data_IF_704233992922
#
_entry.id   IF_704233992922
#
_cell.length_a   1.000
_cell.length_b   1.000
_cell.length_c   1.000
_cell.angle_alpha   90.00
_cell.angle_beta   90.00
_cell.angle_gamma   90.00
#
_symmetry.space_group_name_H-M   'P 1'
#
loop_
_entity.id
_entity.type
_entity.pdbx_description
1 polymer ?
#
# COMPACT_ATOMS: atom_id res chain seq x y z
N UNK A 1 3.06 5.25 5.51
CA UNK A 1 3.26 4.68 3.98
C UNK A 1 3.23 3.90 4.10
N UNK A 2 2.61 2.51 3.44
CA UNK A 2 2.42 1.49 3.30
C UNK A 2 2.58 0.31 2.13
N UNK A 3 3.88 -0.68 2.53
CA UNK A 3 4.59 -1.31 1.76
C UNK A 3 4.54 -3.07 2.11
N UNK A 4 4.59 -3.71 1.23
CA UNK A 4 4.09 -5.13 1.25
C UNK A 4 6.10 -5.61 0.69
N UNK A 5 6.38 -6.74 1.36
CA UNK A 5 8.07 -7.21 1.03
C UNK A 5 7.46 -9.30 1.29
N UNK A 6 7.87 -9.84 0.46
CA UNK A 6 7.74 -10.96 0.18
C UNK A 6 9.43 -11.45 -0.47
N UNK A 7 9.71 -12.85 -0.39
CA UNK A 7 10.82 -12.80 -1.06
C UNK A 7 12.30 -13.02 -0.77
N UNK A 8 13.02 -13.04 -1.55
CA UNK A 8 14.64 -13.11 -1.45
C UNK A 8 15.15 -12.40 -2.54
N UNK A 9 14.56 -12.33 -3.07
CA UNK A 9 15.31 -11.43 -4.28
C UNK A 9 16.01 -9.75 -3.85
N UNK A 10 17.19 -9.98 -3.71
CA UNK A 10 17.79 -9.00 -2.82
C UNK A 10 17.54 -7.76 -4.22
N UNK A 11 17.49 -7.34 -5.09
CA UNK A 11 16.98 -6.21 -5.97
C UNK A 11 15.79 -5.48 -5.47
N UNK A 12 14.60 -6.31 -5.51
CA UNK A 12 13.38 -5.65 -4.80
C UNK A 12 13.47 -5.33 -3.32
N UNK A 13 14.16 -6.43 -2.73
CA UNK A 13 14.99 -5.78 -1.12
C UNK A 13 15.34 -4.66 -0.67
N UNK A 14 16.35 -4.53 -1.82
CA UNK A 14 16.90 -3.02 -2.01
C UNK A 14 16.03 -1.94 -2.36
N UNK A 15 15.17 -2.08 -3.31
CA UNK A 15 14.43 -1.12 -3.64
C UNK A 15 13.59 -0.61 -2.90
N UNK A 16 12.71 -1.37 -1.91
CA UNK A 16 12.12 -1.01 -0.81
C UNK A 16 12.57 -0.02 -0.02
N UNK A 17 13.82 -0.13 0.29
CA UNK A 17 14.32 0.60 1.37
C UNK A 17 14.82 2.22 0.56
N UNK A 18 14.95 2.04 -0.60
CA UNK A 18 15.24 3.55 -1.78
C UNK A 18 13.97 3.86 -1.60
N UNK A 19 12.93 3.44 -1.93
CA UNK A 19 11.86 4.21 -1.80
C UNK A 19 11.32 4.31 -0.16
N UNK A 20 11.45 3.83 0.78
CA UNK A 20 10.96 4.61 2.33
C UNK A 20 11.71 5.68 2.34
N UNK A 21 13.39 5.63 2.31
CA UNK A 21 13.86 6.94 2.43
C UNK A 21 13.75 8.03 1.16
N UNK A 22 12.90 7.78 0.29
CA UNK A 22 12.59 8.52 -0.31
C UNK A 22 11.28 9.44 0.08
N UNK A 23 10.25 8.79 0.31
CA UNK A 23 8.92 8.95 0.93
C UNK A 23 9.19 9.90 2.00
N UNK A 24 10.25 9.23 2.96
CA UNK A 24 9.94 10.06 4.33
C UNK A 24 11.35 11.63 3.70
N UNK A 25 11.45 11.87 2.36
CA UNK A 25 12.19 13.59 2.22
C UNK A 25 10.89 13.94 1.64
N UNK A 26 9.66 13.33 1.44
CA UNK A 26 8.46 14.36 0.81
C UNK A 26 7.78 14.21 1.99
N UNK A 27 7.68 13.15 3.05
CA UNK A 27 6.70 13.14 4.03
C UNK A 27 7.52 13.20 5.34
N UNK A 28 8.06 14.17 5.56
CA UNK A 28 9.21 14.03 7.37
C UNK A 28 8.70 13.33 8.74
N UNK A 29 7.04 13.72 8.46
CA UNK A 29 6.16 13.52 9.74
C UNK A 29 5.73 12.15 9.58
N UNK A 30 5.66 11.18 8.38
CA UNK A 30 5.07 10.15 8.10
C UNK A 30 5.79 8.65 8.35
N UNK A 31 5.59 7.99 9.47
CA UNK A 31 6.46 6.56 9.22
C UNK A 31 5.77 5.65 8.09
N UNK A 32 6.96 5.00 7.48
CA UNK A 32 6.60 3.67 6.89
C UNK A 32 6.19 2.14 7.35
N UNK A 33 5.65 1.71 6.92
CA UNK A 33 5.55 0.49 7.59
C UNK A 33 5.57 -0.43 6.25
N UNK A 34 6.37 -1.42 6.90
CA UNK A 34 6.11 -3.02 6.11
C UNK A 34 5.69 -3.93 6.74
N UNK A 35 5.26 -4.72 5.58
CA UNK A 35 4.13 -6.20 5.97
C UNK A 35 5.32 -7.33 5.50
N UNK A 36 5.88 -8.08 5.77
CA UNK A 36 6.77 -9.05 5.28
C UNK A 36 6.29 -10.28 5.97
N UNK A 37 6.77 -11.39 5.39
CA UNK A 37 7.35 -12.70 5.96
C UNK A 37 8.53 -13.53 6.05
N UNK A 38 8.44 -14.64 6.81
CA UNK A 38 10.02 -15.54 6.91
C UNK A 38 10.77 -15.02 5.70
N UNK A 39 10.14 -15.35 4.44
CA UNK A 39 10.50 -15.67 3.23
C UNK A 39 11.74 -14.24 3.15
N UNK A 40 11.50 -13.10 3.92
CA UNK A 40 12.31 -11.81 3.39
C UNK A 40 13.88 -12.02 4.05
N UNK A 41 15.39 -11.94 3.36
CA UNK A 41 16.47 -12.23 4.83
C UNK A 41 16.54 -11.24 5.96
N UNK A 42 16.96 -12.03 6.71
CA UNK A 42 17.12 -11.18 8.37
C UNK A 42 17.64 -10.54 8.47
N UNK A 43 19.16 -10.31 7.76
CA UNK A 43 19.88 -8.95 7.35
C UNK A 43 19.55 -7.90 7.21
N UNK A 44 18.24 -8.14 5.96
CA UNK A 44 17.37 -7.17 5.42
C UNK A 44 16.19 -6.44 6.52
N UNK A 45 15.62 -7.52 7.22
CA UNK A 45 14.79 -7.03 8.10
C UNK A 45 15.39 -6.12 9.48
N UNK A 46 16.52 -6.22 9.33
CA UNK A 46 17.38 -6.08 10.52
C UNK A 46 17.82 -4.41 10.19
N UNK A 47 17.61 -4.26 8.82
CA UNK A 47 17.96 -3.09 8.19
C UNK A 47 16.79 -2.00 7.98
N UNK A 48 15.30 -2.63 7.74
CA UNK A 48 14.57 -2.32 7.86
C UNK A 48 13.41 -1.67 9.04
N UNK A 49 13.77 -2.34 10.34
CA UNK A 49 13.52 -2.30 11.47
C UNK A 49 13.40 -0.65 11.72
N UNK A 50 15.44 -0.30 11.49
CA UNK A 50 15.47 0.53 11.90
C UNK A 50 15.12 2.27 11.36
N UNK A 51 14.26 1.85 9.91
CA UNK A 51 13.97 2.40 9.22
C UNK A 51 12.08 2.37 9.11
N UNK A 52 11.38 1.88 9.26
CA UNK A 52 10.29 1.66 9.74
C UNK A 52 9.72 0.82 9.89
N UNK A 53 8.50 0.75 10.67
CA UNK A 53 7.35 -0.07 11.96
C UNK A 53 7.36 -1.35 10.50
N UNK A 54 7.39 -2.64 11.42
CA UNK A 54 7.97 -3.75 10.94
C UNK A 54 6.60 -4.54 11.20
N UNK A 55 5.55 -5.42 10.10
CA UNK A 55 4.46 -6.30 10.87
C UNK A 55 4.37 -7.53 10.06
N UNK A 56 4.95 -8.83 11.22
CA UNK A 56 5.84 -10.13 10.39
C UNK A 56 3.98 -10.73 10.35
N UNK A 57 3.93 -11.09 8.76
CA UNK A 57 2.54 -11.90 8.73
C UNK A 57 2.83 -13.46 8.73
N UNK A 58 2.16 -14.01 9.54
CA UNK A 58 2.12 -15.69 10.21
C UNK A 58 1.81 -16.18 9.06
N UNK A 59 3.07 -17.49 8.90
CA UNK A 59 2.85 -17.92 7.90
C UNK A 59 1.82 -18.83 7.88
N UNK A 60 1.12 -19.37 9.19
CA UNK A 60 -0.17 -20.17 9.44
C UNK A 60 -1.18 -19.35 9.30
N UNK A 61 -1.63 -17.70 9.15
CA UNK A 61 -2.57 -16.86 8.73
C UNK A 61 -3.26 -17.14 7.21
N UNK A 62 -4.55 -16.87 7.14
CA UNK A 62 -5.16 -16.71 6.12
C UNK A 62 -4.61 -16.06 4.85
N UNK A 63 -4.03 -15.42 5.39
CA UNK A 63 -2.91 -14.15 4.51
C UNK A 63 -2.01 -14.72 4.21
N UNK A 64 -0.92 -15.79 4.31
CA UNK A 64 0.02 -16.14 4.35
C UNK A 64 0.90 -16.06 2.75
N UNK A 65 -0.34 -16.22 2.17
CA UNK A 65 -0.01 -16.32 0.47
C UNK A 65 -0.44 -15.05 -0.26
N UNK A 66 -0.74 -14.11 0.67
CA UNK A 66 -1.31 -12.58 -0.13
C UNK A 66 -0.66 -11.42 0.25
N UNK A 67 0.56 -11.74 -0.11
CA UNK A 67 2.01 -10.50 -0.35
C UNK A 67 1.67 -9.22 -1.07
N UNK A 68 1.09 -8.94 -2.02
CA UNK A 68 0.46 -8.09 -2.67
C UNK A 68 -0.32 -7.24 -1.97
N UNK A 69 -1.56 -8.17 -1.20
CA UNK A 69 -2.24 -7.56 -0.18
C UNK A 69 -1.98 -6.97 1.18
N UNK A 70 -1.50 -7.66 1.46
CA UNK A 70 -0.49 -7.42 3.00
C UNK A 70 -0.69 -5.62 3.12
N UNK A 71 -0.15 -4.97 2.12
CA UNK A 71 0.24 -3.32 2.20
C UNK A 71 -1.75 -2.72 2.38
N UNK A 72 -2.70 -3.03 1.87
CA UNK A 72 -3.97 -2.94 2.68
C UNK A 72 -4.83 -2.90 3.82
N UNK A 73 -3.72 -3.44 4.53
CA UNK A 73 -4.22 -4.25 5.83
C UNK A 73 -4.14 -2.60 6.97
N UNK A 74 -2.92 -1.36 6.73
CA UNK A 74 -3.21 -0.38 7.11
C UNK A 74 -4.28 0.70 7.28
N UNK A 75 -4.85 0.37 6.06
CA UNK A 75 -6.51 0.66 5.88
C UNK A 75 -8.12 0.32 7.01
N UNK A 76 -7.31 -0.42 8.05
CA UNK A 76 -8.22 -0.76 8.93
C UNK A 76 -7.55 -0.90 10.13
N UNK A 77 -6.31 -0.26 10.57
CA UNK A 77 -5.65 -0.36 11.53
C UNK A 77 -6.41 1.26 12.21
N UNK A 78 -6.27 1.18 13.48
CA UNK A 78 -7.64 2.42 14.12
C UNK A 78 -6.04 3.52 15.13
N UNK A 79 -4.78 3.03 14.76
CA UNK A 79 -3.86 3.71 15.15
C UNK A 79 -2.65 4.80 14.09
N UNK A 80 -4.02 4.54 13.02
CA UNK A 80 -3.36 5.06 11.62
C UNK A 80 -4.29 6.02 11.28
N UNK A 81 -4.35 7.09 11.79
CA UNK A 81 -5.13 8.29 10.72
C UNK A 81 -5.36 8.76 9.43
N UNK A 82 -4.39 8.43 9.32
CA UNK A 82 -4.11 8.87 7.36
C UNK A 82 -2.56 7.94 7.11
N UNK A 83 -2.88 7.15 5.59
CA UNK A 83 -2.15 6.78 4.97
C UNK A 83 -2.31 6.45 3.54
N UNK A 84 -1.07 5.64 2.64
CA UNK A 84 -0.77 5.96 1.72
C UNK A 84 -0.40 4.49 1.12
N UNK A 85 -0.91 3.45 0.67
CA UNK A 85 -0.08 2.40 -0.16
C UNK A 85 0.41 2.60 -1.14
N UNK A 86 1.61 2.11 -1.16
CA UNK A 86 2.80 2.18 -2.35
C UNK A 86 3.06 0.67 -2.92
N UNK A 87 3.25 0.77 -4.16
CA UNK A 87 3.91 -0.85 -4.05
C UNK A 87 5.51 -0.22 -4.45
N UNK A 88 6.13 -1.55 -3.90
CA UNK A 88 7.60 -1.61 -3.11
C UNK A 88 8.20 -1.30 -4.26
N UNK A 89 7.97 -1.48 -5.63
CA UNK A 89 9.14 -1.28 -6.83
C UNK A 89 8.43 -0.12 -7.66
N UNK A 90 7.41 0.65 -7.11
CA UNK A 90 7.09 2.16 -7.82
C UNK A 90 7.48 3.42 -6.96
N UNK A 91 8.71 3.93 -7.91
CA UNK A 91 9.67 5.10 -7.48
C UNK A 91 7.96 6.53 -6.89
N UNK A 92 8.25 6.34 -6.03
CA UNK A 92 7.25 7.60 -5.63
C UNK A 92 7.76 8.88 -5.88
N UNK A 93 6.84 9.73 -6.69
CA UNK A 93 7.31 10.98 -7.66
C UNK A 93 7.25 11.93 -7.15
N UNK A 94 7.98 13.13 -7.22
CA UNK A 94 7.28 14.67 -7.06
C UNK A 94 5.84 14.66 -7.23
N UNK A 95 5.27 14.31 -8.56
CA UNK A 95 3.90 14.68 -8.92
C UNK A 95 2.75 13.68 -7.74
N UNK A 96 3.35 12.38 -7.48
CA UNK A 96 2.34 11.56 -6.27
C UNK A 96 2.53 12.63 -5.40
N UNK A 97 4.02 13.07 -4.59
CA UNK A 97 3.62 13.37 -3.36
C UNK A 97 2.85 14.66 -3.54
N UNK A 98 2.76 15.81 -4.63
CA UNK A 98 1.84 17.15 -4.73
C UNK A 98 0.66 16.77 -4.35
N UNK A 99 -0.05 15.24 -5.69
CA UNK A 99 -1.35 14.70 -5.38
C UNK A 99 -1.95 14.53 -4.34
N UNK A 100 -1.03 13.71 -3.13
CA UNK A 100 -1.14 13.77 -1.70
C UNK A 100 -1.55 14.91 -0.88
N UNK A 101 -0.67 15.76 -1.58
CA UNK A 101 -0.52 17.34 0.00
C UNK A 101 -1.96 17.70 -0.66
N UNK A 102 -2.17 18.05 -1.83
CA UNK A 102 -3.09 18.58 -2.55
C UNK A 102 -4.55 17.54 -1.94
N UNK A 103 -4.58 16.35 -2.04
CA UNK A 103 -5.77 15.64 -1.41
C UNK A 103 -5.93 15.91 -0.31
N UNK A 104 -4.12 15.77 0.81
CA UNK A 104 -4.61 16.08 2.29
C UNK A 104 -5.18 17.32 2.71
N UNK A 105 -5.48 18.64 1.80
CA UNK A 105 -5.76 19.83 1.68
C UNK A 105 -7.35 20.28 1.46
N UNK A 106 -7.73 19.30 1.00
CA UNK A 106 -9.16 18.34 0.14
C UNK A 106 -10.25 18.50 1.48
N UNK A 107 -11.90 18.20 0.99
CA UNK A 107 -12.62 17.47 1.96
C UNK A 107 -12.52 16.14 1.71
N UNK A 108 -12.02 15.66 0.85
CA UNK A 108 -12.46 13.87 0.44
C UNK A 108 -11.88 12.96 0.91
N UNK A 109 -12.11 11.83 1.70
CA UNK A 109 -11.31 11.24 2.33
C UNK A 109 -10.53 10.20 1.85
N UNK A 110 -10.69 9.77 0.94
CA UNK A 110 -9.53 9.15 -0.03
C UNK A 110 -8.80 9.93 -1.39
N UNK A 111 -8.02 9.19 -1.68
CA UNK A 111 -7.39 9.86 -3.30
C UNK A 111 -6.48 8.66 -4.16
N UNK A 112 -7.16 8.26 -4.73
CA UNK A 112 -6.46 7.38 -6.19
C UNK A 112 -6.09 8.15 -7.07
N UNK A 113 -4.45 8.00 -7.30
CA UNK A 113 -3.76 7.71 -8.34
C UNK A 113 -3.52 6.84 -9.39
N UNK A 114 -4.18 7.22 -10.60
CA UNK A 114 -3.59 6.54 -11.74
C UNK A 114 -2.34 6.80 -13.21
N UNK A 115 -1.88 6.10 -13.44
CA UNK A 115 -1.09 6.10 -15.06
C UNK A 115 -2.06 6.84 -15.79
N UNK A 116 -2.80 6.52 -16.35
CA UNK A 116 -3.69 7.46 -17.74
C UNK A 116 -5.07 7.76 -17.05
N UNK A 117 -5.65 8.28 -18.59
CA UNK A 117 -7.07 8.41 -18.40
C UNK A 117 -8.49 7.32 -18.64
N UNK A 118 -7.29 6.67 -20.05
CA UNK A 118 -7.91 5.70 -20.06
C UNK A 118 -7.32 4.31 -19.41
N UNK A 119 -7.40 3.87 -18.21
CA UNK A 119 -6.92 3.35 -17.75
C UNK A 119 -7.83 2.90 -17.42
N UNK A 120 -8.53 1.40 -17.48
CA UNK A 120 -10.17 1.42 -16.81
C UNK A 120 -9.99 0.65 -15.62
N UNK A 121 -8.79 1.15 -14.33
CA UNK A 121 -8.87 0.93 -13.52
C UNK A 121 -9.09 1.65 -12.72
N UNK A 122 -9.89 1.26 -11.11
CA UNK A 122 -10.21 2.90 -10.91
C UNK A 122 -9.23 3.33 -9.57
N UNK A 123 -9.07 2.38 -8.90
CA UNK A 123 -7.86 2.33 -8.17
C UNK A 123 -6.53 1.29 -8.54
N UNK A 124 -5.25 1.79 -8.83
CA UNK A 124 -3.92 1.05 -8.90
C UNK A 124 -3.24 0.73 -7.73
N UNK A 125 -2.61 -0.71 -7.96
CA UNK A 125 -2.27 -1.25 -6.87
C UNK A 125 -1.49 -0.57 -5.40
N UNK A 126 -0.75 0.09 -5.81
CA UNK A 126 -0.40 1.23 -5.10
C UNK A 126 -0.58 2.89 -5.38
N UNK A 127 -1.88 3.54 -5.96
CA UNK A 127 -2.62 4.39 -5.70
C UNK A 127 -3.23 5.03 -4.59
N UNK A 128 -3.40 3.98 -3.60
CA UNK A 128 -4.37 4.72 -2.51
C UNK A 128 -4.25 5.43 -1.63
N UNK A 129 -4.76 6.03 -0.93
CA UNK A 129 -4.35 6.69 -0.40
C UNK A 129 -6.13 7.40 0.60
N UNK A 130 -5.57 7.09 1.81
CA UNK A 130 -7.05 7.20 2.94
C UNK A 130 -6.77 7.93 4.47
N UNK A 131 -7.58 8.73 4.66
CA UNK A 131 -8.01 9.14 6.30
C UNK A 131 -9.22 9.13 7.00
N UNK A 132 -9.61 8.12 5.72
CA UNK A 132 -10.91 7.21 6.61
C UNK A 132 -11.05 5.71 6.83
N UNK A 133 -11.20 4.82 7.60
CA UNK A 133 -11.18 3.68 7.68
C UNK A 133 -11.75 2.28 6.61
N UNK A 134 -10.85 1.51 5.99
CA UNK A 134 -11.89 0.58 5.51
C UNK A 134 -11.85 -0.48 6.37
N UNK A 135 -12.94 -0.64 7.12
CA UNK A 135 -13.34 -2.08 8.02
C UNK A 135 -13.63 -3.16 7.19
N UNK A 136 -13.17 -4.37 8.34
CA UNK A 136 -12.98 -5.80 7.41
C UNK A 136 -12.42 -5.73 6.28
N UNK A 137 -10.98 -5.50 6.07
CA UNK A 137 -10.10 -5.41 4.83
C UNK A 137 -9.52 -6.67 4.44
N UNK A 138 -8.89 -7.50 6.17
CA UNK A 138 -8.95 -8.38 6.16
C UNK A 138 -9.60 -9.76 5.86
N UNK A 139 -10.67 -9.26 6.26
CA UNK A 139 -11.74 -10.18 5.77
C UNK A 139 -12.29 -10.62 4.20
N UNK A 140 -12.04 -9.12 3.56
CA UNK A 140 -12.30 -8.95 2.74
C UNK A 140 -11.35 -9.52 1.68
N UNK A 141 -9.75 -9.50 2.08
CA UNK A 141 -8.77 -10.09 1.32
C UNK A 141 -8.95 -11.78 2.04
N UNK A 142 -9.11 -11.85 2.65
CA UNK A 142 -8.99 -13.82 3.07
C UNK A 142 -10.49 -14.50 2.22
N UNK A 143 -11.47 -14.20 2.05
CA UNK A 143 -12.02 -14.39 1.22
C UNK A 143 -12.35 -14.12 -0.59
N UNK A 144 -11.21 -13.36 -0.76
CA UNK A 144 -11.02 -12.95 -2.05
C UNK A 144 -9.63 -14.17 -2.63
N UNK A 145 -10.80 -14.72 -3.90
CA UNK A 145 -10.01 -16.56 -4.67
C UNK A 145 -8.62 -15.55 -5.55
N UNK A 146 -7.84 -16.17 -5.72
CA UNK A 146 -6.24 -15.97 -6.50
C UNK A 146 -5.72 -15.00 -6.28
N UNK A 147 -5.26 -15.07 -4.67
CA UNK A 147 -4.63 -13.76 -4.12
C UNK A 147 -2.99 -13.95 -4.00
N UNK A 148 -2.62 -15.06 -5.30
CA UNK A 148 -1.53 -14.87 -5.54
C UNK A 148 -1.23 -14.98 -7.05
N UNK A 149 -2.36 -14.33 -7.56
CA UNK A 149 -2.15 -14.20 -8.87
C UNK A 149 -1.56 -12.60 -9.48
N UNK A 150 -0.62 -12.46 -10.40
CA UNK A 150 -0.29 -11.03 -10.42
C UNK A 150 -1.61 -9.83 -10.87
N UNK A 151 -2.04 -8.99 -10.62
CA UNK A 151 -2.76 -8.04 -10.82
C UNK A 151 -4.21 -8.41 -10.36
N UNK A 152 -4.07 -9.11 -9.40
CA UNK A 152 -5.48 -9.70 -8.88
C UNK A 152 -5.49 -8.82 -7.37
N UNK A 153 -4.95 -7.71 -7.12
CA UNK A 153 -4.93 -6.57 -6.47
C UNK A 153 -5.80 -5.95 -7.01
N UNK A 154 -5.52 -5.38 -8.26
CA UNK A 154 -6.01 -4.17 -8.56
C UNK A 154 -7.93 -4.90 -8.87
N UNK A 155 -7.94 -6.04 -9.14
CA UNK A 155 -9.03 -6.48 -9.66
C UNK A 155 -9.74 -6.90 -8.12
N UNK A 156 -9.09 -7.21 -6.82
CA UNK A 156 -10.12 -6.98 -5.70
C UNK A 156 -10.65 -5.35 -5.26
N UNK A 157 -9.41 -4.09 -5.72
CA UNK A 157 -9.44 -3.17 -4.89
C UNK A 157 -10.55 -2.68 -6.15
N UNK A 158 -11.21 -2.74 -7.37
CA UNK A 158 -12.21 -2.38 -8.47
C UNK A 158 -13.46 -3.25 -7.49
N UNK A 159 -13.41 -4.52 -7.16
CA UNK A 159 -14.41 -5.09 -6.63
C UNK A 159 -15.15 -4.97 -5.63
N UNK A 160 -14.16 -4.82 -4.33
CA UNK A 160 -14.20 -4.54 -3.16
C UNK A 160 -14.18 -3.35 -2.72
N UNK A 161 -13.20 -2.04 -3.15
CA UNK A 161 -12.40 -1.47 -2.38
C UNK A 161 -13.38 -0.11 -2.96
N UNK A 162 -13.37 0.12 -4.55
CA UNK A 162 -13.97 1.04 -4.86
C UNK A 162 -15.40 1.37 -4.98
N UNK A 163 -16.48 0.53 -4.96
CA UNK A 163 -17.63 0.78 -4.80
C UNK A 163 -18.04 1.55 -2.71
N UNK A 164 -16.43 1.70 -2.17
CA UNK A 164 -16.70 2.03 -1.02
C UNK A 164 -16.30 3.34 -0.86
N UNK A 165 -15.75 3.55 -2.17
CA UNK A 165 -14.87 4.94 -2.02
C UNK A 165 -15.40 5.94 -2.92
N UNK A 166 -15.46 5.44 -3.90
CA UNK A 166 -16.37 6.20 -5.35
C UNK A 166 -17.17 7.57 -5.32
N UNK A 167 -17.57 7.75 -4.25
CA UNK A 167 -18.48 9.16 -3.65
C UNK A 167 -17.69 10.01 -2.73
N UNK A 168 -16.22 9.28 -2.27
CA UNK A 168 -15.56 9.98 -1.48
C UNK A 168 -14.05 10.14 -1.59
N UNK A 169 -13.70 10.00 -2.88
CA UNK A 169 -12.10 9.65 -3.27
C UNK A 169 -12.70 11.10 -4.24
N UNK A 170 -10.40 11.90 -4.25
CA UNK A 170 -10.49 12.60 -5.06
C UNK A 170 -9.28 11.93 -6.22
N UNK A 171 -9.37 12.01 -7.34
CA UNK A 171 -8.82 11.08 -8.28
C UNK A 171 -7.63 11.89 -9.12
N UNK A 172 -6.39 11.79 -9.51
CA UNK A 172 -5.42 12.22 -10.01
C UNK A 172 -5.35 11.15 -11.29
N UNK A 173 -5.04 11.82 -12.38
CA UNK A 173 -4.85 11.12 -13.48
C UNK A 173 -3.07 11.51 -13.95
N UNK A 174 -2.35 10.65 -14.33
CA UNK A 174 -0.69 11.31 -14.80
C UNK A 174 -0.65 12.00 -15.74
#
# INVERSE_FOLDING_TARGET
MSFSVYGSDHSYVCGVLRQIRLAKLFFPDWSARIYLNSSVPENFVSIMQREAEIVLMEDNSPLSTSGMFWRFLVADDNNVDVYCIRDSDSVFTYREAIAVQKWLSSDKSFCSMRDHEYHGINILGGGLCGRKRIRNIDNLISNWKNRDQYQNDQSFLNSKIWPLVKDDVLIYDS
#
